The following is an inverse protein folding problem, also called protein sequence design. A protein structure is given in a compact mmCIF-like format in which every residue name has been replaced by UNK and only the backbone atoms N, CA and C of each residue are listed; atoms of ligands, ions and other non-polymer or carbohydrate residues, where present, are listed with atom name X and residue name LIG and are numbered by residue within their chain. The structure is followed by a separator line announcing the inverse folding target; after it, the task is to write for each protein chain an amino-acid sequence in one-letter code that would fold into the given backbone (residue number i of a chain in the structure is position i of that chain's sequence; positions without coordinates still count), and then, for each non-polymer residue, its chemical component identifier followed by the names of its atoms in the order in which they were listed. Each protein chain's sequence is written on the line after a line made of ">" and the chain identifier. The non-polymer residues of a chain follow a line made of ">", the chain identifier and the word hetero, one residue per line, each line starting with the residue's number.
data_IF_690105304434
#
_entry.id   IF_690105304434
#
_cell.length_a   1.000
_cell.length_b   1.000
_cell.length_c   1.000
_cell.angle_alpha   90.00
_cell.angle_beta   90.00
_cell.angle_gamma   90.00
#
_symmetry.space_group_name_H-M   'P 1'
#
loop_
_entity.id
_entity.type
_entity.pdbx_description
1 polymer ?
#
# COMPACT_ATOMS: atom_id res chain seq x y z
N UNK A 1 1.02 -7.00 20.75
CA UNK A 1 1.05 -6.88 19.41
C UNK A 1 -0.01 -8.37 19.17
N UNK A 2 -0.53 -8.82 20.05
CA UNK A 2 -1.71 -9.94 19.77
C UNK A 2 -3.15 -9.73 20.63
N UNK A 3 -3.59 -8.69 20.93
CA UNK A 3 -4.36 -8.15 21.87
C UNK A 3 -6.12 -8.61 21.58
N UNK A 4 -5.94 -8.93 19.98
CA UNK A 4 -7.18 -9.61 19.76
C UNK A 4 -7.58 -11.07 19.54
N UNK A 5 -8.63 -11.80 20.05
CA UNK A 5 -8.63 -13.02 19.51
C UNK A 5 -8.74 -13.43 18.23
N UNK A 6 -8.06 -14.07 17.59
CA UNK A 6 -8.39 -14.46 16.29
C UNK A 6 -9.29 -14.62 16.08
N UNK A 7 -10.20 -14.61 14.55
CA UNK A 7 -11.19 -14.22 14.16
C UNK A 7 -11.21 -15.56 13.15
N UNK A 8 -12.62 -16.08 12.99
CA UNK A 8 -12.08 -17.08 11.53
C UNK A 8 -13.25 -16.06 10.08
N UNK A 9 -13.51 -15.39 10.64
CA UNK A 9 -14.47 -14.59 10.02
C UNK A 9 -13.41 -13.23 9.01
N UNK A 10 -13.39 -13.08 8.24
CA UNK A 10 -12.55 -12.12 7.58
C UNK A 10 -13.85 -10.76 7.87
N UNK A 11 -13.11 -9.94 8.41
CA UNK A 11 -13.61 -7.98 8.92
C UNK A 11 -14.49 -7.75 7.48
N UNK A 12 -15.83 -7.75 8.02
CA UNK A 12 -17.21 -7.10 7.11
C UNK A 12 -16.44 -6.33 5.95
N UNK A 13 -15.31 -5.19 6.58
CA UNK A 13 -15.12 -4.33 5.84
C UNK A 13 -13.66 -4.48 4.43
N UNK A 14 -13.01 -5.88 4.75
CA UNK A 14 -12.08 -6.17 3.49
C UNK A 14 -13.14 -6.93 2.70
N UNK A 15 -14.70 -7.82 3.29
CA UNK A 15 -15.50 -8.47 2.23
C UNK A 15 -15.89 -7.44 1.03
N UNK A 16 -16.00 -6.00 1.54
CA UNK A 16 -17.20 -5.21 0.78
C UNK A 16 -16.36 -4.18 -0.20
N UNK A 17 -14.95 -4.79 0.02
CA UNK A 17 -13.90 -3.61 -1.15
C UNK A 17 -14.37 -4.31 -2.38
N UNK A 18 -13.64 -3.65 -3.53
CA UNK A 18 -13.36 -3.89 -4.88
C UNK A 18 -12.48 -4.94 -4.78
N UNK A 19 -12.34 -5.97 -5.82
CA UNK A 19 -11.16 -6.99 -5.63
C UNK A 19 -9.89 -6.21 -5.85
N UNK A 20 -9.04 -5.24 -6.85
CA UNK A 20 -8.05 -4.69 -7.26
C UNK A 20 -7.97 -3.89 -5.50
N UNK A 21 -8.26 -2.84 -4.77
CA UNK A 21 -8.37 -2.30 -3.57
C UNK A 21 -7.36 -3.34 -2.79
N UNK A 22 -8.94 -4.65 -2.38
CA UNK A 22 -8.19 -5.40 -1.72
C UNK A 22 -6.76 -5.87 -2.07
N UNK A 23 -6.75 -6.88 -2.87
CA UNK A 23 -5.45 -7.05 -3.20
C UNK A 23 -4.22 -6.52 -3.15
N UNK A 24 -4.16 -5.33 -3.30
CA UNK A 24 -3.11 -4.39 -2.97
C UNK A 24 -2.77 -4.18 -1.32
N UNK A 25 -4.12 -3.85 -0.92
CA UNK A 25 -4.16 -4.06 0.51
C UNK A 25 -3.00 -5.13 1.17
N UNK A 26 -3.61 -6.50 0.93
CA UNK A 26 -2.98 -7.80 1.66
C UNK A 26 -1.82 -7.82 0.95
N UNK A 27 -1.21 -7.51 -0.55
CA UNK A 27 -0.25 -6.97 -0.53
C UNK A 27 0.91 -6.10 -0.37
N UNK A 28 0.74 -4.73 0.67
CA UNK A 28 0.92 -3.98 1.53
C UNK A 28 1.05 -4.38 2.64
N UNK A 29 0.43 -4.94 3.26
CA UNK A 29 0.43 -5.77 4.58
C UNK A 29 1.32 -6.81 4.72
N UNK A 30 1.28 -7.69 3.89
CA UNK A 30 2.42 -8.79 3.41
C UNK A 30 3.76 -8.52 3.07
N UNK A 31 4.41 -7.00 3.10
CA UNK A 31 5.29 -6.60 1.95
C UNK A 31 4.97 -7.17 0.55
N UNK A 32 4.45 -8.18 0.26
CA UNK A 32 4.47 -8.90 -1.68
C UNK A 32 3.56 -8.15 -2.44
N UNK A 33 3.84 -6.65 -2.38
CA UNK A 33 3.48 -5.67 -3.54
C UNK A 33 4.19 -5.77 -4.76
N UNK A 34 3.88 -5.22 -5.84
CA UNK A 34 4.60 -4.48 -6.91
C UNK A 34 5.63 -3.33 -6.80
N UNK A 35 6.60 -3.53 -6.00
CA UNK A 35 7.27 -2.15 -5.79
C UNK A 35 8.99 -3.26 -5.74
N UNK A 36 9.59 -2.42 -6.33
CA UNK A 36 11.29 -2.65 -6.28
C UNK A 36 11.84 -3.16 -5.35
N UNK A 37 11.56 -2.96 -4.02
CA UNK A 37 11.89 -3.80 -2.80
C UNK A 37 12.11 -5.20 -2.64
N UNK A 38 10.43 -5.69 -3.35
CA UNK A 38 10.23 -6.63 -3.49
C UNK A 38 10.86 -7.60 -4.55
N UNK A 39 10.69 -7.22 -5.88
CA UNK A 39 11.35 -7.71 -6.55
C UNK A 39 13.05 -7.76 -6.65
N UNK A 40 13.77 -6.97 -5.93
CA UNK A 40 14.79 -6.83 -5.22
C UNK A 40 15.65 -7.98 -4.61
N UNK A 41 14.58 -8.20 -3.59
CA UNK A 41 14.53 -9.21 -2.67
C UNK A 41 14.86 -10.31 -2.93
N UNK A 42 13.46 -10.87 -3.95
CA UNK A 42 13.65 -12.21 -4.98
C UNK A 42 14.26 -12.19 -5.99
N UNK A 43 15.04 -11.16 -6.04
CA UNK A 43 15.97 -11.50 -7.67
C UNK A 43 15.34 -11.37 -8.96
N UNK A 44 13.91 -10.82 -8.87
CA UNK A 44 13.58 -10.74 -9.79
C UNK A 44 13.95 -9.45 -11.19
N UNK A 45 13.68 -9.92 -12.27
CA UNK A 45 14.63 -9.20 -13.20
C UNK A 45 13.38 -7.85 -13.51
N UNK A 46 12.95 -7.39 -12.76
CA UNK A 46 11.88 -6.10 -13.04
C UNK A 46 12.74 -4.50 -12.33
N UNK A 47 11.88 -3.70 -13.25
CA UNK A 47 11.96 -2.52 -12.61
C UNK A 47 11.94 -2.00 -11.17
N UNK A 48 13.26 -1.66 -10.80
CA UNK A 48 13.26 -1.29 -9.50
C UNK A 48 12.60 0.02 -8.58
N UNK A 49 13.17 0.85 -9.56
CA UNK A 49 13.22 2.56 -9.42
C UNK A 49 11.43 3.01 -9.91
N UNK A 50 11.17 4.05 -9.21
CA UNK A 50 10.16 4.25 -9.17
C UNK A 50 9.99 5.41 -10.61
N UNK A 51 9.12 5.71 -11.23
CA UNK A 51 8.88 6.75 -12.20
C UNK A 51 9.21 7.91 -11.67
N UNK A 52 9.66 8.19 -10.52
CA UNK A 52 9.74 9.77 -10.08
C UNK A 52 11.87 9.64 -9.76
N UNK A 53 12.25 8.29 -9.86
CA UNK A 53 13.76 8.12 -10.20
C UNK A 53 14.26 7.61 -8.96
N UNK A 54 13.39 7.47 -7.96
CA UNK A 54 13.96 6.70 -6.52
C UNK A 54 13.31 5.67 -6.19
N UNK A 55 14.18 4.74 -5.49
CA UNK A 55 14.02 3.07 -5.37
C UNK A 55 12.53 2.87 -5.05
N UNK A 56 11.59 2.19 -4.94
CA UNK A 56 10.80 1.64 -5.01
C UNK A 56 10.69 1.09 -3.36
N UNK A 57 10.24 1.30 -2.28
CA UNK A 57 9.73 0.85 -1.22
C UNK A 57 8.28 1.70 -0.96
N UNK A 58 7.78 0.99 -0.06
CA UNK A 58 6.08 1.56 0.76
C UNK A 58 7.02 2.06 1.84
N UNK A 59 7.74 2.88 2.06
CA UNK A 59 8.22 4.27 2.83
C UNK A 59 8.24 5.50 1.34
N UNK A 60 8.93 5.24 0.53
CA UNK A 60 8.83 5.72 -0.51
C UNK A 60 6.96 6.27 -1.23
N UNK A 61 6.95 5.12 -1.52
CA UNK A 61 5.09 5.35 -2.18
C UNK A 61 4.32 5.84 -1.32
N UNK A 62 3.68 5.40 -0.06
CA UNK A 62 3.20 5.81 1.02
C UNK A 62 3.61 7.50 1.26
N UNK A 63 4.99 7.80 1.76
CA UNK A 63 5.13 9.25 2.75
C UNK A 63 6.00 10.20 1.46
N UNK A 64 6.67 9.77 0.53
CA UNK A 64 7.57 10.93 0.08
C UNK A 64 7.45 10.81 -1.21
N UNK A 65 6.65 9.66 -2.00
CA UNK A 65 6.72 9.65 -3.46
C UNK A 65 5.82 11.30 -3.85
N UNK A 66 6.75 11.67 -4.55
CA UNK A 66 5.90 13.32 -5.27
C UNK A 66 5.08 12.89 -6.15
N UNK A 67 5.08 11.81 -7.06
CA UNK A 67 4.02 11.66 -7.85
C UNK A 67 2.50 11.20 -7.25
N UNK A 68 2.74 10.74 -5.66
CA UNK A 68 1.63 10.71 -5.36
C UNK A 68 1.15 11.63 -4.25
N UNK A 69 1.88 12.70 -4.14
CA UNK A 69 2.15 13.83 -3.53
C UNK A 69 0.51 14.20 -2.99
N UNK A 70 -0.42 14.62 -4.32
CA UNK A 70 -1.84 14.85 -4.17
C UNK A 70 -2.72 14.39 -3.26
N UNK A 71 -2.42 13.34 -3.13
CA UNK A 71 -3.36 11.96 -2.42
C UNK A 71 -2.77 11.47 -0.93
N UNK A 72 -1.66 12.03 -0.87
CA UNK A 72 -1.17 11.90 0.57
C UNK A 72 -1.76 11.91 1.96
N UNK A 73 -2.57 13.57 1.84
CA UNK A 73 -3.65 13.53 2.77
C UNK A 73 -4.31 13.02 3.17
N UNK A 74 -4.79 11.67 1.94
CA UNK A 74 -5.69 10.52 2.34
C UNK A 74 -5.36 9.50 3.54
N UNK A 75 -3.70 9.57 3.27
CA UNK A 75 -3.02 8.73 4.83
C UNK A 75 -2.75 9.03 6.18
N UNK A 76 -3.01 10.56 6.00
CA UNK A 76 -3.25 10.89 7.22
C UNK A 76 -4.44 10.67 8.47
N UNK A 77 -3.74 10.55 9.25
CA UNK A 77 -4.61 10.09 10.60
C UNK A 77 -5.34 11.28 11.16
N UNK A 78 -5.64 11.24 12.35
CA UNK A 78 -6.68 12.57 13.22
C UNK A 78 -6.09 13.20 13.61
N UNK A 79 -4.67 12.88 13.54
CA UNK A 79 -3.59 14.09 13.83
C UNK A 79 -2.72 15.02 13.14
N UNK A 80 -2.87 14.77 11.77
CA UNK A 80 -2.36 14.73 10.32
C UNK A 80 -1.06 14.07 10.16
N UNK A 81 -0.81 13.12 10.62
CA UNK A 81 0.68 12.67 10.74
C UNK A 81 0.42 11.11 9.74
N UNK A 82 1.45 10.95 8.75
CA UNK A 82 1.25 9.60 8.63
C UNK A 82 2.21 8.40 8.79
N UNK A 83 1.78 7.30 9.40
CA UNK A 83 2.07 6.37 10.45
C UNK A 83 2.14 4.77 9.52
N UNK A 84 3.41 4.61 8.83
CA UNK A 84 3.30 3.38 8.27
C UNK A 84 2.62 2.21 8.91
N UNK A 85 3.13 2.10 10.38
CA UNK A 85 2.76 0.93 11.20
C UNK A 85 1.14 0.76 11.47
N UNK A 86 1.14 2.01 11.58
CA UNK A 86 -1.00 2.44 11.97
C UNK A 86 -1.65 1.78 10.55
N UNK A 87 -0.86 2.34 9.32
CA UNK A 87 -1.74 2.07 8.31
C UNK A 87 -2.12 0.88 7.62
N UNK A 88 -0.95 -0.33 8.06
CA UNK A 88 -0.79 -1.16 7.59
C UNK A 88 -1.55 -2.43 8.76
N UNK A 89 -1.43 -2.24 9.57
CA UNK A 89 -2.03 -2.69 11.01
C UNK A 89 -2.96 -2.32 11.56
N UNK A 90 -3.96 -1.34 11.26
CA UNK A 90 -5.22 -0.99 12.09
C UNK A 90 -6.40 -0.71 10.94
N UNK A 91 -7.45 -0.85 11.50
CA UNK A 91 -8.54 -0.96 10.17
C UNK A 91 -9.03 0.33 9.61
N UNK A 92 -8.81 1.02 10.62
CA UNK A 92 -8.56 3.04 9.95
C UNK A 92 -7.43 3.12 9.56
N UNK A 93 -6.21 2.91 9.20
CA UNK A 93 -4.86 2.63 8.61
C UNK A 93 -5.58 1.58 7.38
N UNK A 94 -5.73 0.64 7.28
CA UNK A 94 -6.14 0.35 6.19
C UNK A 94 -7.05 1.02 4.93
N UNK A 95 -8.35 1.26 6.03
CA UNK A 95 -9.20 2.02 4.84
C UNK A 95 -8.56 3.17 4.39
N UNK A 96 -7.46 3.84 5.04
CA UNK A 96 -6.78 5.31 4.45
C UNK A 96 -6.30 4.65 3.04
N UNK A 97 -5.59 3.62 3.35
CA UNK A 97 -4.47 2.72 2.31
C UNK A 97 -5.60 2.72 1.25
N UNK A 98 -6.38 2.12 1.30
CA UNK A 98 -7.26 1.75 0.30
C UNK A 98 -8.40 2.89 0.06
N UNK A 99 -8.14 4.18 0.13
CA UNK A 99 -8.63 5.44 -0.16
C UNK A 99 -7.62 5.59 -0.96
N UNK A 100 -6.28 5.63 -0.06
CA UNK A 100 -5.39 6.48 -0.97
C UNK A 100 -5.05 5.32 -2.67
N UNK A 101 -4.87 3.56 -2.31
CA UNK A 101 -4.72 3.34 -3.58
C UNK A 101 -5.76 3.32 -4.87
N UNK A 102 -7.30 3.66 -4.19
CA UNK A 102 -8.59 3.88 -5.42
C UNK A 102 -8.04 5.39 -6.05
N UNK A 103 -7.76 6.08 -5.24
CA UNK A 103 -7.21 7.81 -5.97
C UNK A 103 -6.06 7.64 -6.83
N UNK A 104 -5.11 6.98 -5.95
CA UNK A 104 -3.85 7.07 -6.46
C UNK A 104 -3.11 6.31 -7.70
N UNK A 105 -3.83 5.36 -7.70
CA UNK A 105 -3.59 4.39 -8.35
C UNK A 105 -1.67 3.28 -8.04
N UNK A 106 -1.61 3.60 -7.27
CA UNK A 106 -0.13 3.32 -6.51
C UNK A 106 -0.54 1.36 -6.50
N UNK A 107 0.94 1.22 -6.37
CA UNK A 107 1.02 -0.42 -6.37
C UNK A 107 0.64 -1.35 -7.80
N UNK A 108 -0.12 -0.29 -8.82
CA UNK A 108 -0.46 -1.09 -10.28
C UNK A 108 1.10 -1.17 -10.84
N UNK A 109 1.27 -2.39 -11.05
CA UNK A 109 2.38 -2.97 -12.42
C UNK A 109 1.49 -2.08 -13.60
N UNK A 110 2.76 -0.87 -14.01
CA UNK A 110 2.63 -0.76 -15.35
C UNK A 110 3.29 -2.10 -16.24
N UNK A 111 1.74 -2.46 -17.13
CA UNK A 111 2.06 -2.74 -18.23
C UNK A 111 2.54 -2.19 -19.06
N UNK A 112 3.80 -1.98 -19.41
CA UNK A 112 4.62 -1.53 -20.86
C UNK A 112 4.08 -2.01 -22.08
N UNK A 113 2.81 -1.77 -23.06
CA UNK A 113 2.56 -2.34 -23.82
C UNK A 113 4.02 -2.20 -24.74
N UNK A 114 4.29 -3.69 -24.69
CA UNK A 114 5.31 -4.09 -26.26
C UNK A 114 4.61 -3.88 -27.42
#
# INVERSE_FOLDING_TARGET
>A
ANHLPPRIQPSKRLVNLPPRPFACLIQCCTGHAHIGSYYDYFHIPEPHACPCGTFQTHNHILLNCPLHNRHHHLLKDNKGKIELNNILRTNKGCMRLVQFIRASQAFEKTTAHI
#
